data_IF_151208553129
#
_entry.id   IF_151208553129
#
_cell.length_a   1.000
_cell.length_b   1.000
_cell.length_c   1.000
_cell.angle_alpha   90.00
_cell.angle_beta   90.00
_cell.angle_gamma   90.00
#
_symmetry.space_group_name_H-M   'P 1'
#
loop_
_entity.id
_entity.type
_entity.pdbx_description
1 polymer ?
#
# COMPACT_ATOMS: atom_id res chain seq x y z
N UNK A 1 32.97 -7.46 -114.54
CA UNK A 1 33.47 -6.73 -113.13
C UNK A 1 32.56 -5.35 -112.81
N UNK A 2 31.26 -5.78 -111.83
CA UNK A 2 30.72 -4.70 -111.48
C UNK A 2 31.43 -3.96 -110.48
N UNK A 3 31.54 -2.44 -110.73
CA UNK A 3 32.85 -1.61 -109.96
C UNK A 3 31.73 -1.04 -108.60
N UNK A 4 31.93 -1.81 -107.63
CA UNK A 4 31.02 -1.63 -106.70
C UNK A 4 31.56 0.18 -105.98
N UNK A 5 31.16 1.20 -106.30
CA UNK A 5 31.87 2.44 -105.80
C UNK A 5 30.93 2.53 -103.76
N UNK A 6 31.99 2.14 -103.46
CA UNK A 6 31.30 2.23 -101.74
C UNK A 6 31.01 3.58 -101.53
N UNK A 7 30.08 4.13 -101.46
CA UNK A 7 29.97 5.61 -101.13
C UNK A 7 30.25 5.85 -99.68
N UNK A 8 31.16 5.89 -99.57
CA UNK A 8 32.00 6.41 -97.90
C UNK A 8 31.60 7.54 -97.22
N UNK A 9 30.44 8.61 -98.00
CA UNK A 9 30.12 9.26 -97.17
C UNK A 9 28.60 9.07 -96.51
N UNK A 10 28.14 8.37 -97.22
CA UNK A 10 26.58 7.80 -96.44
C UNK A 10 26.66 6.64 -95.37
N UNK A 11 27.68 6.07 -95.13
CA UNK A 11 28.68 5.44 -94.26
C UNK A 11 28.55 6.02 -93.25
N UNK A 12 29.10 7.57 -93.27
CA UNK A 12 29.68 8.17 -92.03
C UNK A 12 28.58 8.86 -91.40
N UNK A 13 27.94 9.25 -92.01
CA UNK A 13 26.55 10.33 -91.47
C UNK A 13 25.91 9.39 -90.49
N UNK A 14 25.29 7.73 -91.34
CA UNK A 14 24.69 6.97 -90.50
C UNK A 14 25.14 6.54 -89.23
N UNK A 15 26.20 6.02 -89.29
CA UNK A 15 26.99 5.83 -88.16
C UNK A 15 27.81 7.12 -87.08
N UNK A 16 27.42 8.61 -87.62
CA UNK A 16 27.32 9.42 -86.49
C UNK A 16 26.10 9.84 -86.29
N UNK A 17 24.84 9.42 -86.54
CA UNK A 17 24.11 9.44 -86.22
C UNK A 17 23.77 8.18 -84.76
N UNK A 18 23.98 6.58 -85.33
CA UNK A 18 24.19 5.90 -83.83
C UNK A 18 24.79 6.50 -83.08
N UNK A 19 26.17 7.31 -83.31
CA UNK A 19 27.16 7.13 -82.52
C UNK A 19 26.52 8.52 -81.78
N UNK A 20 25.72 9.50 -81.96
CA UNK A 20 25.11 10.71 -81.18
C UNK A 20 24.06 10.22 -80.27
N UNK A 21 23.25 8.90 -80.78
CA UNK A 21 22.30 8.68 -80.12
C UNK A 21 22.66 7.32 -78.86
N UNK A 22 23.54 6.54 -79.24
CA UNK A 22 24.13 6.00 -78.21
C UNK A 22 24.88 6.94 -76.92
N UNK A 23 25.48 7.86 -77.19
CA UNK A 23 26.06 9.14 -76.51
C UNK A 23 25.15 9.85 -75.43
N UNK A 24 23.75 9.79 -76.23
CA UNK A 24 22.60 10.40 -75.58
C UNK A 24 21.85 9.34 -75.01
N UNK A 25 21.80 8.31 -75.06
CA UNK A 25 21.36 6.90 -74.35
C UNK A 25 22.45 6.57 -73.13
N UNK A 26 23.69 6.56 -73.09
CA UNK A 26 24.75 6.56 -72.22
C UNK A 26 24.37 7.68 -71.01
N UNK A 27 23.89 9.28 -71.63
CA UNK A 27 24.27 10.06 -70.91
C UNK A 27 22.63 10.30 -69.88
N UNK A 28 21.59 9.90 -70.58
CA UNK A 28 20.39 9.26 -69.73
C UNK A 28 20.43 8.21 -68.82
N UNK A 29 21.08 6.98 -69.19
CA UNK A 29 21.57 6.07 -68.06
C UNK A 29 22.17 6.59 -66.98
N UNK A 30 23.43 7.61 -67.49
CA UNK A 30 23.88 7.93 -66.00
C UNK A 30 23.34 8.62 -64.83
N UNK A 31 22.08 9.39 -65.57
CA UNK A 31 21.05 10.61 -65.11
C UNK A 31 20.23 9.75 -64.11
N UNK A 32 19.86 8.48 -64.52
CA UNK A 32 18.90 7.57 -64.28
C UNK A 32 19.69 6.77 -62.69
N UNK A 33 20.72 6.24 -62.99
CA UNK A 33 21.71 5.74 -62.09
C UNK A 33 21.73 6.38 -61.34
N UNK A 34 22.14 8.30 -61.23
CA UNK A 34 22.63 9.13 -60.27
C UNK A 34 20.98 8.99 -59.02
N UNK A 35 20.32 9.21 -60.42
CA UNK A 35 18.49 9.42 -59.47
C UNK A 35 18.64 8.33 -58.45
N UNK A 36 18.63 7.48 -59.22
CA UNK A 36 18.17 5.44 -57.99
C UNK A 36 19.07 5.16 -57.08
N UNK A 37 20.56 5.99 -57.54
CA UNK A 37 21.44 6.24 -55.98
C UNK A 37 21.02 7.12 -54.73
N UNK A 38 20.30 8.41 -55.63
CA UNK A 38 19.65 9.43 -54.17
C UNK A 38 18.29 8.79 -53.88
N UNK A 39 17.46 8.16 -54.34
CA UNK A 39 16.24 7.69 -53.73
C UNK A 39 16.77 6.30 -53.17
N UNK A 40 18.00 5.28 -53.00
CA UNK A 40 18.17 4.17 -52.16
C UNK A 40 18.94 4.66 -51.17
N UNK A 41 19.82 5.93 -51.13
CA UNK A 41 20.35 6.66 -50.09
C UNK A 41 19.69 7.01 -49.09
N UNK A 42 18.50 7.61 -49.76
CA UNK A 42 17.47 8.07 -48.51
C UNK A 42 16.44 7.68 -47.85
N UNK A 43 16.18 5.96 -48.77
CA UNK A 43 15.50 5.22 -48.25
C UNK A 43 16.12 4.20 -46.99
N UNK A 44 17.37 4.24 -47.69
CA UNK A 44 18.23 3.34 -46.38
C UNK A 44 18.50 4.92 -45.32
N UNK A 45 18.75 5.63 -45.20
CA UNK A 45 18.92 6.29 -43.97
C UNK A 45 17.21 6.46 -43.50
N UNK A 46 16.31 6.32 -43.91
CA UNK A 46 14.66 6.17 -43.46
C UNK A 46 14.45 5.20 -42.75
N UNK A 47 14.95 3.82 -43.18
CA UNK A 47 15.06 2.52 -42.74
C UNK A 47 15.45 2.49 -41.14
N UNK A 48 16.96 2.65 -40.93
CA UNK A 48 17.59 2.67 -40.62
C UNK A 48 17.32 3.69 -39.27
N UNK A 49 16.62 5.10 -39.68
CA UNK A 49 16.53 5.52 -38.40
C UNK A 49 14.89 5.04 -37.69
N UNK A 50 13.90 4.60 -38.10
CA UNK A 50 13.05 3.88 -37.87
C UNK A 50 13.29 2.70 -37.29
N UNK A 51 14.65 2.06 -37.44
CA UNK A 51 14.69 0.28 -36.98
C UNK A 51 15.30 0.66 -36.29
N UNK A 52 16.24 1.97 -35.39
CA UNK A 52 17.08 2.00 -34.48
C UNK A 52 15.66 2.28 -33.49
N UNK A 53 14.81 3.13 -33.87
CA UNK A 53 13.90 3.84 -32.91
C UNK A 53 12.86 2.20 -32.69
N UNK A 54 12.23 1.51 -33.50
CA UNK A 54 12.01 0.63 -33.03
C UNK A 54 12.82 -0.80 -32.07
N UNK A 55 14.12 -0.63 -32.10
CA UNK A 55 14.62 -1.04 -31.33
C UNK A 55 14.65 -0.39 -29.67
N UNK A 56 14.77 0.66 -29.66
CA UNK A 56 15.10 1.62 -28.60
C UNK A 56 13.69 1.22 -27.71
N UNK A 57 12.83 1.03 -28.49
CA UNK A 57 11.30 1.44 -28.02
C UNK A 57 10.82 -0.16 -27.75
N UNK A 58 11.33 -1.22 -28.02
CA UNK A 58 11.27 -2.46 -27.60
C UNK A 58 11.99 -2.53 -26.48
N UNK A 59 13.21 -2.91 -26.42
CA UNK A 59 14.20 -2.61 -24.72
C UNK A 59 13.60 -2.01 -23.72
N UNK A 60 12.78 -0.55 -24.32
CA UNK A 60 12.11 -0.07 -23.12
C UNK A 60 11.48 -0.95 -22.67
N UNK A 61 10.04 -1.53 -23.79
CA UNK A 61 9.20 -2.32 -23.33
C UNK A 61 9.55 -3.56 -22.33
N UNK A 62 11.08 -4.20 -23.02
CA UNK A 62 11.34 -4.87 -22.24
C UNK A 62 11.83 -4.77 -20.45
N UNK A 63 12.54 -3.62 -20.56
CA UNK A 63 12.34 -3.65 -19.18
C UNK A 63 11.80 -2.81 -18.15
N UNK A 64 10.24 -2.19 -18.60
CA UNK A 64 8.82 -2.06 -17.95
C UNK A 64 8.45 -3.16 -17.79
N UNK A 65 8.71 -4.42 -18.37
CA UNK A 65 7.72 -5.50 -18.06
C UNK A 65 8.54 -6.48 -17.18
N UNK A 66 9.85 -6.18 -16.79
CA UNK A 66 11.09 -6.68 -16.12
C UNK A 66 10.92 -5.90 -14.95
N UNK A 67 10.40 -4.61 -14.62
CA UNK A 67 10.47 -3.89 -13.50
C UNK A 67 9.15 -4.31 -12.76
N UNK A 68 7.84 -4.70 -13.76
CA UNK A 68 6.63 -4.90 -13.42
C UNK A 68 6.89 -6.44 -12.54
N UNK A 69 7.56 -7.17 -13.04
CA UNK A 69 8.13 -8.92 -12.76
C UNK A 69 8.24 -8.54 -11.00
N UNK A 70 9.30 -7.60 -11.38
CA UNK A 70 10.44 -7.49 -10.15
C UNK A 70 9.92 -6.62 -9.01
N UNK A 71 8.94 -6.18 -9.28
CA UNK A 71 8.28 -5.24 -8.27
C UNK A 71 6.85 -5.82 -8.03
N UNK A 72 6.44 -6.69 -8.50
CA UNK A 72 4.75 -7.88 -8.04
C UNK A 72 5.14 -8.25 -6.51
N UNK A 73 5.96 -8.57 -6.19
CA UNK A 73 6.40 -8.94 -4.74
C UNK A 73 6.27 -7.68 -3.69
N UNK A 74 6.36 -6.83 -4.17
CA UNK A 74 6.51 -5.98 -3.29
C UNK A 74 5.43 -4.95 -2.85
N UNK A 75 4.92 -4.91 -4.33
CA UNK A 75 3.18 -4.68 -4.42
C UNK A 75 2.39 -5.47 -3.23
N UNK A 76 2.95 -6.81 -3.54
CA UNK A 76 2.19 -7.69 -2.69
C UNK A 76 2.07 -7.59 -1.12
N UNK A 77 3.40 -6.77 -0.94
CA UNK A 77 4.03 -6.75 0.81
C UNK A 77 3.08 -5.47 1.33
N UNK A 78 3.51 -4.40 0.18
CA UNK A 78 2.60 -3.10 0.37
C UNK A 78 0.54 -3.39 0.67
N UNK A 79 0.40 -3.85 -0.23
CA UNK A 79 -1.01 -4.24 0.22
C UNK A 79 -1.38 -5.25 0.76
N UNK A 80 -0.66 -6.10 1.37
CA UNK A 80 -0.85 -6.42 2.83
C UNK A 80 -0.90 -6.14 4.21
N UNK A 81 -0.26 -5.01 4.13
CA UNK A 81 0.40 -3.78 4.93
C UNK A 81 -0.79 -2.86 5.11
N UNK A 82 -1.16 -2.58 3.76
CA UNK A 82 -2.59 -1.79 3.82
C UNK A 82 -3.48 -2.56 4.54
N UNK A 83 -4.04 -3.48 4.20
CA UNK A 83 -4.79 -4.17 4.48
C UNK A 83 -4.36 -4.64 6.18
N UNK A 84 -3.84 -4.52 6.50
CA UNK A 84 -3.31 -4.73 8.03
C UNK A 84 -3.38 -3.42 8.93
N UNK A 85 -2.96 -2.51 7.86
CA UNK A 85 -3.74 -0.97 8.73
C UNK A 85 -5.15 -0.88 8.76
N UNK A 86 -5.78 -1.20 7.79
CA UNK A 86 -7.35 -0.71 7.63
C UNK A 86 -7.58 -2.15 8.90
N UNK A 87 -6.90 -3.33 9.27
CA UNK A 87 -7.39 -3.89 9.82
C UNK A 87 -7.37 -3.67 11.70
N UNK A 88 -6.26 -2.87 11.66
CA UNK A 88 -5.70 -2.51 12.81
C UNK A 88 -6.71 -0.89 13.21
N UNK A 89 -6.58 -0.17 12.27
CA UNK A 89 -7.73 0.91 12.32
C UNK A 89 -9.00 0.63 12.22
N UNK A 90 -9.71 -0.69 11.99
CA UNK A 90 -10.93 -1.02 11.99
C UNK A 90 -10.91 -1.40 13.71
N UNK A 91 -9.96 -2.50 14.35
CA UNK A 91 -9.60 -2.56 15.72
C UNK A 91 -9.61 -1.16 17.03
N UNK A 92 -9.04 0.28 16.18
CA UNK A 92 -8.98 1.20 16.78
C UNK A 92 -10.56 2.12 17.19
N UNK A 93 -10.79 1.88 16.07
CA UNK A 93 -12.40 2.42 16.01
C UNK A 93 -13.15 1.65 16.88
N UNK A 94 -13.18 0.37 16.60
CA UNK A 94 -14.02 -0.74 17.54
C UNK A 94 -13.48 -0.99 19.03
N UNK A 95 -12.47 -0.20 19.40
CA UNK A 95 -12.07 0.05 20.39
C UNK A 95 -13.13 0.58 21.60
N UNK A 96 -13.82 0.01 22.28
CA UNK A 96 -14.74 1.52 23.18
C UNK A 96 -13.59 2.30 24.42
N UNK A 97 -12.81 2.82 23.61
CA UNK A 97 -12.28 3.99 24.36
C UNK A 97 -11.82 3.05 25.58
N UNK A 98 -11.34 1.89 25.44
CA UNK A 98 -11.26 0.85 27.02
C UNK A 98 -10.23 1.25 27.95
N UNK A 99 -8.95 2.05 27.10
CA UNK A 99 -8.14 2.87 28.29
C UNK A 99 -8.42 3.92 28.75
N UNK A 100 -9.32 4.48 28.32
CA UNK A 100 -10.08 5.48 29.49
C UNK A 100 -11.00 5.23 30.61
N UNK A 101 -11.44 4.38 30.21
CA UNK A 101 -12.23 3.11 31.41
C UNK A 101 -11.50 2.20 32.24
N UNK A 102 -10.09 1.80 31.64
CA UNK A 102 -9.59 1.47 32.37
C UNK A 102 -8.95 2.39 33.08
N UNK A 103 -8.43 3.27 32.97
CA UNK A 103 -7.71 4.23 33.40
C UNK A 103 -8.51 4.94 34.77
N UNK A 104 -10.17 5.23 34.67
CA UNK A 104 -11.35 5.75 35.59
C UNK A 104 -11.19 4.30 36.58
N UNK A 105 -11.44 3.09 36.31
CA UNK A 105 -11.17 1.69 37.09
C UNK A 105 -9.92 1.82 37.87
N UNK A 106 -8.97 2.04 37.54
CA UNK A 106 -7.23 1.62 38.14
C UNK A 106 -7.36 2.23 39.09
N UNK A 107 -8.07 4.03 38.91
CA UNK A 107 -8.16 5.36 39.41
C UNK A 107 -8.55 5.10 40.77
N UNK A 108 -10.02 4.74 40.79
CA UNK A 108 -11.17 4.66 41.57
C UNK A 108 -10.58 3.33 42.67
N UNK A 109 -9.93 2.50 42.03
CA UNK A 109 -9.19 1.66 42.77
C UNK A 109 -8.18 1.71 44.09
N UNK A 110 -7.17 2.78 43.33
CA UNK A 110 -6.35 3.04 44.03
C UNK A 110 -6.47 3.94 45.10
N UNK A 111 -7.38 4.77 44.64
CA UNK A 111 -8.25 5.99 46.12
C UNK A 111 -8.98 4.83 47.08
N UNK A 112 -9.21 3.91 46.67
CA UNK A 112 -9.89 2.81 47.92
C UNK A 112 -8.74 2.00 48.73
N UNK A 113 -7.82 1.89 48.32
CA UNK A 113 -7.03 0.36 48.97
C UNK A 113 -5.47 0.53 48.27
N UNK A 114 -4.75 0.96 48.76
CA UNK A 114 -3.17 0.35 48.31
C UNK A 114 -2.60 -0.79 47.90
N UNK A 115 -3.87 -1.82 48.52
CA UNK A 115 -3.49 -3.49 48.22
C UNK A 115 -4.99 -4.25 47.09
N UNK A 116 -5.50 -3.33 46.52
CA UNK A 116 -6.08 -3.84 45.74
C UNK A 116 -5.65 -3.43 44.31
N UNK A 117 -5.38 -4.47 43.48
CA UNK A 117 -4.57 -5.10 42.06
C UNK A 117 -5.84 -4.95 41.32
N UNK A 118 -6.19 -4.71 39.97
CA UNK A 118 -6.71 -4.68 39.00
C UNK A 118 -6.19 -6.05 38.21
N UNK A 119 -6.86 -7.35 38.13
CA UNK A 119 -6.32 -8.46 37.53
C UNK A 119 -6.67 -8.40 36.14
N UNK A 120 -7.61 -7.97 35.45
CA UNK A 120 -8.15 -8.09 34.20
C UNK A 120 -9.70 -7.27 34.28
N UNK A 121 -9.10 -6.46 33.38
CA UNK A 121 -10.35 -5.86 32.96
C UNK A 121 -10.84 -5.90 31.07
N UNK A 122 -12.34 -6.33 31.10
CA UNK A 122 -12.84 -6.07 29.36
C UNK A 122 -13.96 -5.13 29.57
N UNK A 123 -13.85 -4.59 28.31
CA UNK A 123 -14.93 -3.87 27.75
C UNK A 123 -15.16 -3.54 26.18
N UNK A 124 -16.39 -4.01 26.29
CA UNK A 124 -17.15 -3.23 24.87
C UNK A 124 -17.49 -2.44 24.31
N UNK A 125 -17.62 -2.28 23.04
CA UNK A 125 -18.23 -1.19 22.31
C UNK A 125 -19.80 -0.57 23.19
N UNK A 126 -20.76 -1.46 23.29
CA UNK A 126 -21.22 -1.28 24.31
C UNK A 126 -21.34 -0.53 25.89
N UNK A 127 -20.32 -0.36 26.03
CA UNK A 127 -19.70 -0.49 27.28
C UNK A 127 -19.76 -1.43 28.64
N UNK A 128 -20.42 -2.13 28.00
CA UNK A 128 -20.11 -4.04 28.95
C UNK A 128 -19.17 -3.90 29.48
N UNK A 129 -18.84 -4.43 30.70
CA UNK A 129 -17.49 -4.70 31.62
C UNK A 129 -17.66 -5.76 31.87
N UNK A 130 -16.65 -6.27 32.21
CA UNK A 130 -16.19 -7.47 33.50
C UNK A 130 -14.32 -6.83 33.47
N UNK A 131 -14.64 -6.79 35.02
CA UNK A 131 -13.49 -6.94 35.61
C UNK A 131 -13.33 -7.69 36.65
N UNK A 132 -11.61 -8.17 37.38
CA UNK A 132 -11.69 -8.68 38.60
C UNK A 132 -10.18 -8.02 39.32
N UNK A 133 -10.57 -7.41 40.55
CA UNK A 133 -9.87 -7.09 41.43
C UNK A 133 -9.43 -8.41 42.44
N UNK A 134 -8.24 -8.01 42.53
CA UNK A 134 -7.45 -9.34 43.64
C UNK A 134 -7.07 -7.95 45.18
N UNK A 135 -6.77 -8.59 46.09
CA UNK A 135 -6.89 -8.69 47.11
C UNK A 135 -5.83 -8.95 47.98
N UNK A 136 -4.78 -9.01 48.82
CA UNK A 136 -3.95 -9.63 49.88
C UNK A 136 -4.32 -9.64 51.31
N UNK A 137 -4.89 -8.95 51.47
CA UNK A 137 -5.71 -8.71 52.98
C UNK A 137 -7.29 -8.49 52.43
N UNK A 138 -8.09 -9.64 53.56
CA UNK A 138 -9.14 -9.43 53.85
C UNK A 138 -10.09 -8.37 54.05
N UNK A 139 -9.57 -7.63 55.20
CA UNK A 139 -10.09 -6.39 55.57
C UNK A 139 -10.53 -5.03 54.71
N UNK A 140 -8.98 -5.75 53.62
CA UNK A 140 -8.83 -4.46 52.62
C UNK A 140 -9.74 -4.99 51.23
N UNK A 141 -10.36 -6.26 51.12
CA UNK A 141 -11.31 -6.39 50.22
C UNK A 141 -12.18 -6.16 50.77
N UNK A 142 -13.20 -6.17 52.37
CA UNK A 142 -14.45 -5.96 52.99
C UNK A 142 -14.21 -4.04 53.29
N UNK A 143 -13.14 -3.68 53.11
CA UNK A 143 -13.44 -2.09 52.68
C UNK A 143 -13.81 -1.41 51.41
N UNK A 144 -12.90 -2.15 50.40
CA UNK A 144 -13.41 -2.08 48.87
C UNK A 144 -15.03 -2.53 48.56
N UNK A 145 -15.15 -3.38 48.93
CA UNK A 145 -16.91 -3.99 49.47
C UNK A 145 -17.67 -2.54 49.52
N UNK A 146 -17.51 -2.10 50.75
CA UNK A 146 -18.30 -0.74 51.05
C UNK A 146 -17.73 0.67 50.07
N UNK A 147 -16.83 0.74 49.66
CA UNK A 147 -16.34 1.54 48.56
C UNK A 147 -17.22 1.38 47.27
N UNK A 148 -17.24 0.20 46.91
CA UNK A 148 -18.01 -0.63 45.86
C UNK A 148 -19.47 0.36 45.79
N UNK A 149 -20.44 0.10 47.15
CA UNK A 149 -21.22 0.85 47.16
C UNK A 149 -21.63 2.45 47.40
N UNK A 150 -20.05 2.96 47.68
CA UNK A 150 -20.54 4.81 47.62
C UNK A 150 -20.65 5.29 46.10
N UNK A 151 -21.36 6.53 46.10
CA UNK A 151 -22.14 6.90 44.90
C UNK A 151 -20.68 7.43 44.13
N UNK A 152 -19.35 8.12 44.95
CA UNK A 152 -18.18 8.18 43.92
C UNK A 152 -17.82 6.89 43.28
N UNK A 153 -18.08 5.82 43.52
CA UNK A 153 -17.62 4.75 42.98
C UNK A 153 -19.01 3.78 42.20
N UNK A 154 -20.31 4.27 42.56
CA UNK A 154 -21.06 4.21 41.59
C UNK A 154 -21.30 4.95 40.47
N UNK A 155 -21.59 5.93 40.46
CA UNK A 155 -21.20 6.84 39.41
C UNK A 155 -20.49 6.72 38.05
N UNK A 156 -19.59 6.27 38.08
CA UNK A 156 -18.93 5.25 37.05
C UNK A 156 -19.69 4.71 35.99
N UNK A 157 -20.88 3.81 36.67
CA UNK A 157 -21.32 2.71 35.89
C UNK A 157 -22.63 3.27 35.68
N UNK A 158 -23.64 2.81 34.71
CA UNK A 158 -25.44 2.53 34.47
C UNK A 158 -25.48 1.53 34.93
N UNK A 159 -24.87 0.67 35.30
CA UNK A 159 -25.17 -0.98 35.98
C UNK A 159 -23.85 -1.92 36.45
N UNK A 160 -23.63 -2.15 37.52
CA UNK A 160 -23.09 -2.82 38.32
C UNK A 160 -23.19 -4.37 39.44
N UNK A 161 -22.23 -5.10 39.43
CA UNK A 161 -22.95 -6.44 40.13
C UNK A 161 -21.52 -6.83 39.82
N UNK A 162 -21.48 -7.30 41.59
CA UNK A 162 -20.76 -8.83 42.13
C UNK A 162 -21.49 -10.08 41.15
N UNK A 163 -20.08 -10.71 40.34
CA UNK A 163 -20.50 -11.88 39.59
C UNK A 163 -20.10 -12.53 41.07
N UNK A 164 -18.90 -12.73 41.73
CA UNK A 164 -18.65 -13.90 41.75
C UNK A 164 -17.16 -13.42 43.19
N UNK A 165 -17.37 -14.12 44.54
CA UNK A 165 -15.97 -13.67 45.25
C UNK A 165 -15.76 -15.06 45.38
N UNK A 166 -14.06 -15.55 44.97
CA UNK A 166 -13.09 -16.26 45.27
C UNK A 166 -12.16 -16.22 46.13
N UNK A 167 -11.59 -16.93 47.03
CA UNK A 167 -10.81 -17.16 48.42
C UNK A 167 -9.85 -18.20 47.78
N UNK A 168 -8.77 -17.31 46.81
CA UNK A 168 -7.85 -18.41 46.24
C UNK A 168 -6.35 -18.48 47.31
N UNK A 169 -6.55 -19.29 48.19
CA UNK A 169 -5.72 -19.92 49.05
C UNK A 169 -5.08 -21.02 49.18
N UNK A 170 -3.71 -21.33 48.80
CA UNK A 170 -2.93 -22.77 49.53
C UNK A 170 -2.71 -22.46 50.85
N UNK A 171 -3.14 -23.41 51.94
CA UNK A 171 -2.53 -23.07 53.60
C UNK A 171 -1.32 -22.79 53.72
N UNK A 172 -0.50 -22.18 53.39
CA UNK A 172 0.68 -21.70 53.89
C UNK A 172 1.64 -20.57 52.95
N UNK A 173 1.22 -19.58 51.95
CA UNK A 173 1.83 -18.52 51.62
C UNK A 173 1.31 -17.51 50.94
N UNK A 174 0.04 -16.72 51.60
CA UNK A 174 -0.44 -15.65 51.22
C UNK A 174 -2.16 -15.76 50.99
N UNK A 175 -3.46 -15.32 51.68
CA UNK A 175 -4.61 -15.96 50.79
C UNK A 175 -4.92 -14.52 49.99
N UNK A 176 -5.12 -14.61 48.34
CA UNK A 176 -5.28 -13.62 47.51
C UNK A 176 -7.00 -13.99 46.81
N UNK A 177 -7.84 -12.61 47.37
CA UNK A 177 -9.00 -12.79 47.28
C UNK A 177 -8.99 -12.14 45.77
N UNK A 178 -10.15 -12.17 45.56
CA UNK A 178 -10.98 -11.94 44.30
C UNK A 178 -12.36 -11.55 43.89
N UNK A 179 -12.61 -10.82 43.77
CA UNK A 179 -13.94 -9.64 43.76
C UNK A 179 -13.93 -9.81 41.78
N UNK A 180 -15.14 -10.49 41.54
CA UNK A 180 -15.24 -10.69 39.69
C UNK A 180 -16.85 -9.39 39.65
N UNK A 181 -16.42 -8.66 38.97
CA UNK A 181 -17.61 -7.76 38.52
C UNK A 181 -17.87 -7.52 37.43
N UNK A 182 -19.39 -6.97 36.91
CA UNK A 182 -20.10 -7.26 36.14
C UNK A 182 -21.14 -6.17 35.34
N UNK A 183 -20.99 -5.64 34.48
CA UNK A 183 -21.69 -4.07 34.43
C UNK A 183 -21.74 -3.24 33.23
N UNK A 184 -22.05 -1.89 33.43
CA UNK A 184 -22.03 -1.02 31.98
C UNK A 184 -21.28 0.32 32.73
N UNK A 185 -20.87 0.71 32.01
CA UNK A 185 -20.09 2.11 32.01
C UNK A 185 -20.76 2.95 31.88
N UNK A 186 -20.65 4.11 32.38
CA UNK A 186 -21.46 5.37 31.92
C UNK A 186 -20.93 6.16 30.85
N UNK A 187 -21.55 6.95 30.20
CA UNK A 187 -20.76 7.32 28.77
C UNK A 187 -19.39 8.33 29.46
N UNK A 188 -18.74 8.12 28.42
CA UNK A 188 -17.42 9.28 28.84
C UNK A 188 -18.08 10.92 28.59
N UNK A 189 -18.07 11.64 29.37
CA UNK A 189 -18.20 13.05 28.47
C UNK A 189 -17.27 13.87 28.61
N UNK A 190 -17.11 13.56 26.51
CA UNK A 190 -15.24 14.54 26.16
C UNK A 190 -15.63 15.66 26.84
N UNK A 191 -14.85 15.99 27.34
CA UNK A 191 -15.37 17.82 27.89
C UNK A 191 -14.61 18.49 26.08
N UNK A 192 -15.52 19.02 25.39
CA UNK A 192 -14.80 19.59 24.27
C UNK A 192 -14.94 21.07 24.30
N UNK A 193 -12.90 21.35 25.22
CA UNK A 193 -13.08 22.58 25.37
C UNK A 193 -11.22 22.41 24.86
N UNK A 194 -11.00 22.11 23.68
CA UNK A 194 -10.45 22.22 22.55
C UNK A 194 -10.58 23.03 20.82
N UNK A 195 -11.30 24.00 21.51
CA UNK A 195 -12.05 24.63 19.72
C UNK A 195 -12.36 25.78 20.88
N UNK A 196 -11.03 26.47 20.75
CA UNK A 196 -11.04 28.24 21.45
C UNK A 196 -9.31 28.02 21.40
N UNK A 197 -8.58 28.56 20.03
CA UNK A 197 -7.51 28.91 20.12
C UNK A 197 -7.53 29.41 18.09
#
# INVERSE_FOLDING_TARGET
MKKNRINLLINREDYQKYENLFERFKLSAAILTTILAIIFIFSYITIKNKFNKYENMNLQKKTYLQLLVERRDDEAKINYIEKKYIDFKKFLKDDASSVTYYEILSDSIKNSSESAKLKSLAVDKTRNTSFIITFSVFEKMMSFLRFAESEMFLNNFESISLKNLVIAGNNKLNENYELSFVGKFAPIKVDTNENKN
#
